data_IF_879455620675
#
_entry.id   IF_879455620675
#
_cell.length_a   1.000
_cell.length_b   1.000
_cell.length_c   1.000
_cell.angle_alpha   90.00
_cell.angle_beta   90.00
_cell.angle_gamma   90.00
#
_symmetry.space_group_name_H-M   'P 1'
#
loop_
_entity.id
_entity.type
_entity.pdbx_description
1 polymer ?
#
# COMPACT_ATOMS: atom_id res chain seq x y z
N UNK A 1 -20.70 8.43 1.24
CA UNK A 1 -20.50 9.53 0.75
C UNK A 1 -18.64 9.52 0.71
N UNK A 2 -17.77 9.53 -0.33
CA UNK A 2 -16.09 9.49 -0.69
C UNK A 2 -15.86 10.88 -1.17
N UNK A 3 -14.61 10.86 -0.29
CA UNK A 3 -13.86 12.07 -0.51
C UNK A 3 -12.62 11.68 -1.60
N UNK A 4 -12.73 12.33 -2.69
CA UNK A 4 -11.38 11.93 -3.22
C UNK A 4 -9.89 12.51 -2.70
N UNK A 5 -8.96 11.86 -2.65
CA UNK A 5 -7.64 12.47 -2.27
C UNK A 5 -6.69 13.28 -3.33
N UNK A 6 -6.46 14.54 -3.22
CA UNK A 6 -5.08 14.66 -4.17
C UNK A 6 -4.04 14.71 -4.04
N UNK A 7 -3.76 13.75 -5.69
CA UNK A 7 -2.51 13.53 -6.18
C UNK A 7 -1.23 12.52 -4.99
N UNK A 8 -2.19 11.92 -4.09
CA UNK A 8 -1.29 11.20 -4.05
C UNK A 8 -1.42 9.92 -4.90
N UNK A 9 -0.26 9.12 -5.47
CA UNK A 9 -0.02 8.41 -6.82
C UNK A 9 -1.63 6.70 -6.47
N UNK A 10 -1.18 6.88 -4.97
CA UNK A 10 -2.05 5.41 -4.54
C UNK A 10 -3.64 5.83 -4.35
N UNK A 11 -3.79 7.15 -3.61
CA UNK A 11 -5.47 7.88 -3.63
C UNK A 11 -6.12 7.98 -4.81
N UNK A 12 -5.46 8.69 -6.00
CA UNK A 12 -5.82 8.61 -6.80
C UNK A 12 -6.34 6.87 -8.20
N UNK A 13 -5.34 6.27 -7.81
CA UNK A 13 -6.06 4.66 -8.24
C UNK A 13 -7.10 4.15 -7.14
N UNK A 14 -6.89 4.53 -5.99
CA UNK A 14 -7.99 3.97 -4.93
C UNK A 14 -9.38 4.56 -5.57
N UNK A 15 -9.73 6.09 -5.59
CA UNK A 15 -11.04 6.38 -5.99
C UNK A 15 -10.75 5.67 -7.28
N UNK A 16 -10.83 5.36 -8.28
CA UNK A 16 -10.96 4.25 -9.36
C UNK A 16 -11.62 2.93 -8.70
N UNK A 17 -10.56 2.24 -8.28
CA UNK A 17 -11.27 1.22 -7.79
C UNK A 17 -11.83 1.23 -6.97
N UNK A 18 -12.24 1.81 -5.89
CA UNK A 18 -13.34 1.94 -5.02
C UNK A 18 -14.52 2.29 -6.09
N UNK A 19 -14.84 3.53 -7.14
CA UNK A 19 -15.58 3.53 -7.90
C UNK A 19 -16.20 2.25 -8.39
N UNK A 20 -15.17 1.49 -8.84
CA UNK A 20 -15.79 0.26 -9.55
C UNK A 20 -16.49 -0.87 -8.67
N UNK A 21 -16.16 -0.91 -7.88
CA UNK A 21 -16.08 -1.65 -6.79
C UNK A 21 -18.35 -1.51 -6.34
N UNK A 22 -17.98 -0.03 -5.86
CA UNK A 22 -19.22 0.79 -5.59
C UNK A 22 -20.36 0.70 -6.48
N UNK A 23 -20.05 0.81 -7.45
CA UNK A 23 -21.03 0.81 -8.74
C UNK A 23 -21.70 -0.62 -8.92
N UNK A 24 -20.80 -2.01 -8.60
CA UNK A 24 -20.82 -3.22 -8.97
C UNK A 24 -21.79 -3.56 -7.75
N UNK A 25 -21.57 -2.85 -6.24
CA UNK A 25 -22.30 -3.11 -5.13
C UNK A 25 -23.90 -2.20 -5.34
N UNK A 26 -23.94 -1.81 -5.93
CA UNK A 26 -24.91 -0.93 -5.97
C UNK A 26 -25.20 0.02 -4.94
N UNK A 27 -24.37 0.85 -4.78
CA UNK A 27 -23.96 1.70 -3.83
C UNK A 27 -24.30 3.05 -4.29
N UNK A 28 -25.24 3.93 -3.78
CA UNK A 28 -25.68 5.27 -4.23
C UNK A 28 -24.40 6.27 -3.34
N UNK A 29 -23.02 6.69 -4.60
CA UNK A 29 -21.96 7.29 -4.05
C UNK A 29 -21.92 8.69 -4.60
N UNK A 30 -21.88 9.68 -4.16
CA UNK A 30 -21.54 11.27 -3.76
C UNK A 30 -20.18 11.15 -3.76
N UNK A 31 -18.90 11.63 -4.83
CA UNK A 31 -18.26 11.53 -5.19
C UNK A 31 -18.02 13.39 -4.60
N UNK A 32 -17.62 13.77 -3.27
CA UNK A 32 -17.16 15.46 -3.31
C UNK A 32 -15.77 16.25 -3.50
N UNK A 33 -16.54 16.84 -4.99
CA UNK A 33 -15.06 17.22 -5.59
C UNK A 33 -14.21 17.82 -4.83
N UNK A 34 -13.02 18.12 -5.11
CA UNK A 34 -12.02 19.47 -4.80
C UNK A 34 -11.41 20.14 -5.91
N UNK A 35 -11.16 21.22 -5.50
CA UNK A 35 -10.51 22.41 -6.52
C UNK A 35 -8.89 22.23 -6.76
N UNK A 36 -8.42 21.87 -7.73
CA UNK A 36 -6.93 22.69 -8.09
C UNK A 36 -6.84 23.74 -7.77
N UNK A 37 -5.54 24.35 -7.50
CA UNK A 37 -4.56 25.73 -7.83
C UNK A 37 -3.75 25.43 -8.68
N UNK A 38 -3.58 26.43 -9.78
CA UNK A 38 -2.83 26.57 -10.56
C UNK A 38 -1.42 26.66 -10.52
N UNK A 39 -0.34 25.60 -10.85
CA UNK A 39 0.64 25.43 -10.57
C UNK A 39 1.15 24.70 -9.18
N UNK A 40 0.09 23.81 -8.89
CA UNK A 40 0.18 22.36 -7.95
C UNK A 40 1.48 21.58 -8.66
N UNK A 41 2.09 21.28 -8.52
CA UNK A 41 2.87 20.08 -8.85
C UNK A 41 2.76 18.54 -9.08
N UNK A 42 2.62 17.84 -9.70
CA UNK A 42 2.34 16.34 -9.97
C UNK A 42 3.13 15.49 -8.99
N UNK A 43 2.97 15.42 -7.88
CA UNK A 43 3.90 14.90 -6.71
C UNK A 43 4.82 13.48 -7.88
N UNK A 44 6.30 13.84 -7.70
CA UNK A 44 7.32 12.82 -8.20
C UNK A 44 7.81 11.87 -6.67
N UNK A 45 7.53 10.43 -7.69
CA UNK A 45 8.09 9.98 -6.51
C UNK A 45 9.53 10.07 -5.94
N UNK A 46 9.23 10.12 -4.57
CA UNK A 46 10.79 11.01 -3.86
C UNK A 46 10.11 11.76 -3.51
N UNK A 47 9.42 12.53 -4.00
CA UNK A 47 9.38 14.10 -3.70
C UNK A 47 8.16 13.98 -2.20
N UNK A 48 8.26 15.21 -1.32
CA UNK A 48 7.36 15.61 -0.42
C UNK A 48 6.31 15.80 -1.09
N UNK A 49 4.96 15.53 -0.72
CA UNK A 49 3.79 15.63 -0.59
C UNK A 49 3.58 17.51 -0.84
N UNK A 50 3.16 18.15 -2.10
CA UNK A 50 2.65 19.33 -2.30
C UNK A 50 1.78 19.62 -1.31
N UNK A 51 2.13 20.36 -0.14
CA UNK A 51 1.38 20.39 1.24
C UNK A 51 0.23 21.69 1.00
N UNK A 52 0.58 22.42 0.00
CA UNK A 52 -0.01 23.56 -0.64
C UNK A 52 -1.57 23.34 -1.24
N UNK A 53 -1.19 22.61 -2.52
CA UNK A 53 -1.85 21.71 -3.57
C UNK A 53 -2.54 20.93 -2.71
N UNK A 54 -2.53 20.37 -1.67
CA UNK A 54 -2.96 18.76 -1.04
C UNK A 54 -3.89 19.69 -0.35
N UNK A 55 -3.61 20.72 0.49
CA UNK A 55 -4.31 21.54 1.68
C UNK A 55 -5.36 22.21 0.57
N UNK A 56 -5.24 23.20 -0.63
CA UNK A 56 -6.25 23.29 -0.87
C UNK A 56 -7.34 22.42 -1.67
N UNK A 57 -6.85 21.24 -2.18
CA UNK A 57 -7.78 20.54 -2.62
C UNK A 57 -8.79 19.72 -1.61
N UNK A 58 -8.13 19.21 -0.71
CA UNK A 58 -8.62 19.20 0.72
C UNK A 58 -9.68 19.77 1.28
N UNK A 59 -8.92 20.96 1.77
CA UNK A 59 -10.15 21.93 2.16
C UNK A 59 -10.83 22.42 1.44
N UNK A 60 -11.27 22.40 -0.01
CA UNK A 60 -12.23 22.82 -0.81
C UNK A 60 -13.33 21.38 -0.92
N UNK A 61 -12.39 20.51 -1.09
CA UNK A 61 -13.72 19.31 -0.76
C UNK A 61 -14.65 19.07 0.45
N UNK A 62 -13.64 19.23 1.64
CA UNK A 62 -14.68 19.61 2.66
C UNK A 62 -15.48 21.12 2.66
N UNK A 63 -15.47 22.19 2.19
CA UNK A 63 -16.29 22.94 1.92
C UNK A 63 -17.21 22.51 1.17
N UNK A 64 -17.22 22.05 0.30
CA UNK A 64 -18.15 21.47 -0.50
C UNK A 64 -19.01 20.50 0.34
N UNK A 65 -18.72 19.68 1.52
CA UNK A 65 -18.95 18.53 2.34
C UNK A 65 -20.28 19.04 3.19
N UNK A 66 -19.69 20.65 3.51
CA UNK A 66 -19.91 21.45 4.56
C UNK A 66 -21.22 21.71 3.92
N UNK A 67 -21.30 22.48 2.73
CA UNK A 67 -22.47 22.96 1.88
C UNK A 67 -23.71 21.81 1.84
N UNK A 68 -22.82 20.63 1.43
CA UNK A 68 -24.04 19.24 1.21
C UNK A 68 -24.88 19.13 2.98
N UNK A 69 -24.00 19.18 3.76
CA UNK A 69 -24.67 19.39 4.83
C UNK A 69 -25.37 20.13 5.52
N UNK A 70 -25.11 21.56 5.06
CA UNK A 70 -25.98 23.05 5.39
C UNK A 70 -27.58 22.55 4.53
N UNK A 71 -27.33 22.00 3.32
CA UNK A 71 -28.46 21.88 2.37
C UNK A 71 -29.46 20.31 2.97
N UNK A 72 -28.78 20.22 4.01
CA UNK A 72 -29.82 18.63 4.47
C UNK A 72 -29.66 17.60 2.98
N UNK A 73 -28.92 17.45 2.67
CA UNK A 73 -28.38 16.33 1.93
C UNK A 73 -27.41 15.37 2.18
N UNK A 74 -27.30 15.51 3.26
CA UNK A 74 -26.26 14.72 4.22
C UNK A 74 -27.18 14.29 5.14
N UNK A 75 -27.24 13.00 5.74
CA UNK A 75 -28.56 12.40 6.86
C UNK A 75 -28.01 11.69 7.40
N UNK A 76 -28.28 10.96 8.89
CA UNK A 76 -28.21 10.26 9.42
C UNK A 76 -28.15 8.88 8.89
N UNK A 77 -28.78 8.64 7.74
CA UNK A 77 -28.93 7.83 6.69
C UNK A 77 -27.39 7.21 5.75
N UNK A 78 -26.81 8.10 6.17
CA UNK A 78 -25.55 8.62 4.88
C UNK A 78 -24.23 8.03 5.68
N UNK A 79 -23.40 7.99 4.96
CA UNK A 79 -21.92 7.32 5.34
C UNK A 79 -20.75 7.97 4.82
N UNK A 80 -20.60 8.96 5.41
CA UNK A 80 -19.11 9.94 5.23
C UNK A 80 -17.69 8.80 5.37
N UNK A 81 -17.37 8.90 4.56
CA UNK A 81 -15.86 8.25 4.36
C UNK A 81 -14.47 8.89 3.88
N UNK A 82 -13.75 9.01 4.33
CA UNK A 82 -12.65 9.63 4.33
C UNK A 82 -11.18 8.52 3.89
N UNK A 83 -10.80 8.16 2.26
CA UNK A 83 -9.97 7.78 1.79
C UNK A 83 -8.50 7.59 2.72
N UNK A 84 -7.95 9.00 2.97
CA UNK A 84 -7.14 8.74 3.96
C UNK A 84 -7.08 9.88 5.50
N UNK A 85 -7.28 9.43 6.21
CA UNK A 85 -7.28 10.15 7.28
C UNK A 85 -6.75 11.59 7.48
N UNK A 86 -5.26 11.62 6.68
CA UNK A 86 -4.93 12.75 6.84
C UNK A 86 -5.66 13.80 5.78
N UNK A 87 -6.82 14.38 5.89
CA UNK A 87 -7.67 14.84 5.44
C UNK A 87 -7.74 16.84 5.74
N UNK A 88 -7.13 17.37 5.14
CA UNK A 88 -7.24 19.12 5.89
C UNK A 88 -8.77 19.33 5.62
N UNK A 89 -8.91 19.85 7.07
CA UNK A 89 -10.05 20.66 6.75
C UNK A 89 -11.34 19.39 7.91
N UNK A 90 -10.89 18.19 7.97
CA UNK A 90 -11.70 17.54 8.67
C UNK A 90 -11.98 17.93 10.27
N UNK A 91 -11.26 18.71 10.40
CA UNK A 91 -11.19 19.54 11.42
C UNK A 91 -12.30 20.11 11.93
N UNK A 92 -12.72 20.33 10.82
CA UNK A 92 -14.26 21.01 11.19
C UNK A 92 -15.53 20.35 11.45
N UNK A 93 -15.19 18.59 11.18
CA UNK A 93 -16.77 18.31 11.48
C UNK A 93 -16.72 18.18 12.68
N UNK A 94 -15.56 17.88 13.61
CA UNK A 94 -16.52 17.86 14.87
C UNK A 94 -17.45 18.60 15.70
N UNK A 95 -16.83 20.05 15.30
CA UNK A 95 -17.75 21.35 15.32
C UNK A 95 -18.79 21.11 14.79
N UNK A 96 -19.16 20.68 13.58
CA UNK A 96 -20.51 20.43 12.69
C UNK A 96 -21.15 19.83 13.56
N UNK A 97 -20.26 18.50 13.34
CA UNK A 97 -21.67 17.47 14.41
C UNK A 97 -21.99 17.64 15.18
N UNK A 98 -21.40 18.40 16.46
CA UNK A 98 -21.81 18.38 17.62
C UNK A 98 -23.01 19.35 18.14
N UNK A 99 -23.26 20.48 16.61
CA UNK A 99 -24.60 21.03 16.75
C UNK A 99 -25.57 20.50 16.04
N UNK A 100 -25.67 18.86 15.75
CA UNK A 100 -26.72 17.76 15.03
C UNK A 100 -27.02 16.98 16.63
N UNK A 101 -28.07 16.38 17.10
CA UNK A 101 -28.80 15.54 17.52
C UNK A 101 -27.86 14.46 17.02
N UNK A 102 -27.80 13.80 18.25
CA UNK A 102 -26.69 12.60 17.98
C UNK A 102 -27.62 10.89 16.92
N UNK A 103 -28.80 11.29 17.42
CA UNK A 103 -29.82 10.14 15.95
C UNK A 103 -29.51 11.14 14.61
N UNK A 104 -29.39 11.66 15.00
CA UNK A 104 -29.61 12.78 12.91
C UNK A 104 -27.96 13.31 12.28
N UNK A 105 -26.86 12.45 13.06
CA UNK A 105 -25.47 12.34 12.61
C UNK A 105 -25.27 11.15 11.51
N UNK A 106 -24.63 11.75 10.51
CA UNK A 106 -24.55 10.42 9.44
C UNK A 106 -23.02 10.40 10.57
N UNK A 107 -22.60 8.47 10.01
CA UNK A 107 -21.87 7.73 10.53
C UNK A 107 -20.31 8.01 9.50
N UNK A 108 -18.90 8.15 10.23
CA UNK A 108 -18.12 8.74 9.80
C UNK A 108 -17.03 7.72 10.20
N UNK A 109 -16.70 7.25 9.01
CA UNK A 109 -15.26 6.32 8.47
C UNK A 109 -13.99 6.63 8.09
N UNK A 110 -12.58 6.75 8.51
CA UNK A 110 -11.65 7.17 8.16
C UNK A 110 -10.47 6.02 7.79
N UNK A 111 -9.43 5.56 6.85
CA UNK A 111 -8.78 5.17 6.28
C UNK A 111 -7.02 5.40 6.94
N UNK A 112 -6.94 4.66 7.80
CA UNK A 112 -5.60 4.76 8.50
C UNK A 112 -4.20 4.46 7.05
N UNK A 113 -3.36 5.66 6.83
CA UNK A 113 -2.50 5.00 5.58
C UNK A 113 -1.44 5.74 6.44
N UNK A 114 -0.83 6.10 7.26
CA UNK A 114 0.04 6.47 8.07
C UNK A 114 0.00 6.53 9.73
N UNK A 115 0.93 6.74 10.34
CA UNK A 115 1.24 6.54 12.29
C UNK A 115 2.11 7.57 12.51
N UNK A 116 1.55 8.71 13.46
CA UNK A 116 2.12 9.61 14.28
C UNK A 116 3.60 8.47 15.36
N UNK A 117 3.01 7.40 15.75
CA UNK A 117 3.90 6.59 16.59
C UNK A 117 4.52 5.72 15.96
N UNK A 118 4.77 5.51 14.74
CA UNK A 118 5.52 4.66 13.89
C UNK A 118 6.83 5.39 13.62
N UNK A 119 7.54 5.40 14.78
CA UNK A 119 8.98 6.29 14.38
C UNK A 119 9.70 5.78 12.41
N UNK A 120 9.47 4.42 11.93
CA UNK A 120 10.25 4.48 10.47
C UNK A 120 9.30 5.07 9.54
N UNK A 121 8.04 5.74 9.92
CA UNK A 121 7.13 6.80 9.11
C UNK A 121 7.62 7.94 8.83
N UNK A 122 7.42 8.31 7.70
CA UNK A 122 7.77 9.33 7.14
C UNK A 122 7.09 11.01 7.67
N UNK A 123 5.97 10.58 8.54
CA UNK A 123 5.81 11.61 9.62
C UNK A 123 6.31 11.56 10.93
N UNK A 124 7.39 10.66 11.23
CA UNK A 124 8.70 11.00 12.40
C UNK A 124 9.83 11.68 11.92
N UNK A 125 10.36 10.81 10.62
CA UNK A 125 11.37 11.26 9.31
C UNK A 125 11.15 12.90 9.07
N UNK A 126 10.01 13.27 8.95
CA UNK A 126 9.48 14.86 8.68
C UNK A 126 9.38 15.68 9.34
N UNK A 127 9.36 15.47 11.15
CA UNK A 127 9.28 15.81 12.17
C UNK A 127 7.50 16.45 12.40
N UNK A 128 6.51 15.88 11.60
CA UNK A 128 5.96 15.78 12.06
C UNK A 128 4.94 15.35 13.19
N UNK A 129 5.11 14.20 13.94
CA UNK A 129 4.85 13.02 14.79
C UNK A 129 4.10 13.50 15.91
N UNK A 130 4.62 14.89 16.19
CA UNK A 130 3.66 15.68 17.89
C UNK A 130 2.57 16.33 17.01
N UNK A 131 2.44 16.81 16.18
CA UNK A 131 1.45 17.53 15.85
C UNK A 131 0.33 16.54 14.99
N UNK A 132 0.88 15.62 14.37
CA UNK A 132 -0.12 14.31 13.62
C UNK A 132 -0.81 13.52 14.60
N UNK A 133 -0.07 13.23 16.26
CA UNK A 133 -0.68 12.72 17.32
C UNK A 133 -1.53 13.44 17.70
N UNK A 134 -1.48 14.41 17.88
CA UNK A 134 -2.56 15.51 18.32
C UNK A 134 -3.79 15.51 17.36
N UNK A 135 -3.67 15.27 16.13
CA UNK A 135 -4.67 15.37 15.18
C UNK A 135 -5.28 14.27 15.09
N UNK A 136 -4.70 12.55 15.26
CA UNK A 136 -5.23 11.67 15.35
C UNK A 136 -5.73 11.35 16.74
N UNK A 137 -5.51 12.03 17.57
CA UNK A 137 -6.61 11.93 19.13
C UNK A 137 -8.00 12.66 18.67
N UNK A 138 -7.95 13.71 18.15
CA UNK A 138 -8.85 14.41 17.80
C UNK A 138 -9.72 13.95 16.68
N UNK A 139 -9.06 12.76 15.68
CA UNK A 139 -10.04 11.93 14.86
C UNK A 139 -10.68 10.95 15.08
N UNK A 140 -9.48 10.25 16.40
CA UNK A 140 -10.26 9.36 17.38
C UNK A 140 -11.53 9.83 18.53
N UNK A 141 -12.25 11.06 18.39
CA UNK A 141 -13.18 11.73 18.95
C UNK A 141 -14.14 11.25 18.58
N UNK A 142 -14.34 11.04 17.24
CA UNK A 142 -15.82 11.86 16.66
C UNK A 142 -15.66 10.88 15.31
N UNK A 143 -15.29 9.83 15.26
CA UNK A 143 -15.04 8.70 13.88
C UNK A 143 -15.93 7.89 14.55
N UNK A 144 -16.95 7.08 14.05
CA UNK A 144 -17.71 6.02 13.90
C UNK A 144 -16.57 4.39 13.75
N UNK A 145 -15.56 4.87 12.71
CA UNK A 145 -14.54 3.45 12.75
C UNK A 145 -13.44 4.05 11.73
N UNK A 146 -12.29 3.34 12.24
CA UNK A 146 -10.74 3.52 11.55
C UNK A 146 -10.74 2.23 10.88
N UNK A 147 -10.60 2.34 9.97
CA UNK A 147 -9.73 1.05 8.54
C UNK A 147 -8.32 1.24 8.69
N UNK A 148 -7.66 0.12 9.29
CA UNK A 148 -6.58 -0.39 9.42
C UNK A 148 -5.93 -1.71 8.47
N UNK A 149 -4.70 -1.79 7.83
CA UNK A 149 -4.74 -2.33 6.63
C UNK A 149 -4.08 -3.63 7.43
N UNK A 150 -3.76 -3.96 8.92
CA UNK A 150 -3.08 -4.77 9.02
C UNK A 150 -2.61 -4.89 10.95
N UNK A 151 -2.81 -5.96 11.64
CA UNK A 151 -2.86 -6.30 13.14
C UNK A 151 -2.03 -5.17 13.72
N UNK A 152 -1.03 -5.32 13.15
CA UNK A 152 0.38 -4.02 14.05
C UNK A 152 -0.01 -2.48 13.91
N UNK A 153 -0.83 -2.03 12.76
CA UNK A 153 -1.23 -1.10 12.47
C UNK A 153 -2.29 -0.77 13.33
N UNK A 154 -3.57 -1.71 13.77
CA UNK A 154 -3.88 -1.68 14.98
C UNK A 154 -3.65 -1.69 16.36
N UNK A 155 -2.63 -2.65 16.34
CA UNK A 155 -1.73 -2.34 17.75
C UNK A 155 -1.13 -1.17 18.17
N UNK A 156 -0.52 -0.75 17.37
CA UNK A 156 0.08 0.81 17.16
C UNK A 156 -1.20 1.64 17.72
N UNK A 157 -2.04 2.14 17.23
CA UNK A 157 -3.19 2.62 17.54
C UNK A 157 -4.05 2.51 18.80
N UNK A 158 -3.77 0.76 19.16
CA UNK A 158 -4.48 0.93 20.92
C UNK A 158 -3.36 1.07 21.58
N UNK A 159 -2.13 0.97 21.56
CA UNK A 159 -1.21 1.76 22.34
C UNK A 159 -1.11 3.35 22.22
N UNK A 160 -1.54 3.95 20.92
CA UNK A 160 -1.47 5.36 20.99
C UNK A 160 -2.69 5.77 21.52
N UNK A 161 -3.68 5.09 22.05
CA UNK A 161 -5.10 5.03 22.96
C UNK A 161 -6.25 5.35 22.15
N UNK A 162 -6.06 5.23 20.71
CA UNK A 162 -7.00 4.97 19.80
C UNK A 162 -8.45 4.18 21.35
N UNK A 163 -9.91 4.95 20.54
CA UNK A 163 -11.10 4.53 21.69
C UNK A 163 -11.93 3.81 20.59
N UNK A 164 -12.03 5.07 19.42
CA UNK A 164 -13.13 4.40 18.10
C UNK A 164 -13.03 3.18 18.13
N UNK A 165 -13.96 2.34 17.24
CA UNK A 165 -13.91 1.36 16.52
C UNK A 165 -12.96 1.27 15.36
N UNK A 166 -11.88 -0.14 15.81
CA UNK A 166 -11.03 -0.21 14.54
C UNK A 166 -11.44 -1.62 13.74
N UNK A 167 -11.20 -1.43 12.05
CA UNK A 167 -11.46 -2.61 11.72
C UNK A 167 -10.25 -2.66 11.21
N UNK A 168 -9.79 -4.02 11.13
CA UNK A 168 -8.80 -4.73 10.44
C UNK A 168 -9.36 -4.85 8.98
N UNK A 169 -8.37 -3.98 7.92
CA UNK A 169 -9.44 -5.00 6.68
C UNK A 169 -8.39 -5.79 5.92
N UNK A 170 -7.27 -6.33 6.60
CA UNK A 170 -6.36 -7.08 6.77
C UNK A 170 -6.06 -6.98 5.09
N UNK A 171 -5.12 -5.73 4.82
CA UNK A 171 -4.71 -5.69 3.05
C UNK A 171 -4.63 -4.76 2.88
N UNK A 172 -4.34 -4.13 1.53
CA UNK A 172 -4.57 -2.63 0.88
C UNK A 172 -5.37 -3.20 -0.69
N UNK A 173 -5.95 -2.36 -0.50
CA UNK A 173 -6.83 -1.90 -1.89
C UNK A 173 -6.07 -2.22 -3.27
N UNK A 174 -6.47 -2.66 -4.17
CA UNK A 174 -6.03 -2.96 -5.17
C UNK A 174 -7.02 -3.53 -6.11
N UNK A 175 -6.63 -3.05 -7.58
CA UNK A 175 -7.65 -3.65 -8.52
C UNK A 175 -6.46 -4.63 -9.51
N UNK A 176 -6.63 -5.56 -9.47
CA UNK A 176 -5.97 -6.63 -10.10
C UNK A 176 -6.63 -6.15 -11.57
N UNK A 177 -7.72 -6.08 -11.45
CA UNK A 177 -8.18 -6.31 -13.26
C UNK A 177 -7.37 -4.65 -14.11
N UNK A 178 -6.68 -3.87 -13.43
CA UNK A 178 -6.18 -2.86 -14.49
C UNK A 178 -4.73 -3.46 -14.03
N UNK A 179 -4.13 -3.99 -13.48
CA UNK A 179 -2.72 -4.20 -13.79
C UNK A 179 -2.75 -5.14 -15.28
N UNK A 180 -3.73 -6.26 -15.52
CA UNK A 180 -3.94 -7.17 -16.55
C UNK A 180 -4.37 -6.32 -17.44
N UNK A 181 -5.00 -5.67 -17.54
CA UNK A 181 -5.50 -5.02 -19.35
C UNK A 181 -4.52 -4.22 -18.90
N UNK A 182 -3.31 -3.25 -18.48
CA UNK A 182 -2.21 -2.86 -18.89
C UNK A 182 -1.19 -3.12 -19.45
N UNK A 183 -1.36 -4.98 -19.53
CA UNK A 183 -0.39 -5.75 -20.25
C UNK A 183 -0.83 -6.06 -21.24
N UNK A 184 -2.46 -6.09 -21.04
CA UNK A 184 -3.08 -6.58 -22.67
C UNK A 184 -3.91 -8.04 -22.31
N UNK A 185 -4.26 -7.56 -21.17
CA UNK A 185 -5.14 -8.79 -20.28
C UNK A 185 -4.41 -10.52 -19.44
N UNK A 186 -4.97 -10.95 -19.46
CA UNK A 186 -4.41 -12.37 -18.29
C UNK A 186 -3.82 -13.37 -19.27
N UNK A 187 -4.24 -13.80 -20.62
CA UNK A 187 -3.50 -14.36 -21.69
C UNK A 187 -1.52 -13.70 -21.58
N UNK A 188 -1.62 -12.49 -21.73
CA UNK A 188 -0.32 -11.82 -21.95
C UNK A 188 0.77 -12.19 -20.27
N UNK A 189 0.38 -12.43 -19.52
CA UNK A 189 1.07 -12.83 -18.11
C UNK A 189 1.95 -14.35 -18.82
N UNK A 190 3.19 -13.95 -18.60
CA UNK A 190 4.69 -14.41 -19.27
C UNK A 190 4.26 -15.87 -18.14
N UNK A 191 4.40 -16.94 -18.33
CA UNK A 191 4.61 -18.67 -17.63
C UNK A 191 6.26 -18.06 -16.94
N UNK A 192 6.18 -18.58 -16.17
CA UNK A 192 7.29 -18.32 -15.37
C UNK A 192 8.33 -19.04 -15.78
N UNK A 193 8.90 -19.94 -16.38
CA UNK A 193 9.90 -20.36 -16.96
C UNK A 193 10.83 -19.59 -18.30
N UNK A 194 9.66 -18.46 -19.11
CA UNK A 194 9.89 -18.15 -19.84
C UNK A 194 10.24 -16.54 -19.25
N UNK A 195 10.72 -16.40 -17.77
CA UNK A 195 10.76 -14.84 -17.66
C UNK A 195 12.27 -15.13 -17.41
N UNK A 196 13.10 -13.65 -17.64
CA UNK A 196 14.43 -13.20 -17.34
C UNK A 196 14.69 -13.80 -16.01
N UNK A 197 15.80 -13.85 -15.92
CA UNK A 197 16.38 -14.63 -14.16
C UNK A 197 17.02 -13.51 -13.65
N UNK A 198 15.83 -12.18 -14.04
CA UNK A 198 16.32 -10.86 -13.14
C UNK A 198 14.93 -10.68 -11.47
N UNK A 199 15.95 -10.02 -10.50
CA UNK A 199 15.57 -10.03 -9.73
C UNK A 199 14.90 -8.58 -9.40
N UNK A 200 14.40 -7.56 -8.94
CA UNK A 200 13.67 -5.89 -9.43
C UNK A 200 13.70 -5.72 -7.85
N UNK A 201 13.90 -4.52 -7.76
CA UNK A 201 13.81 -3.99 -6.71
C UNK A 201 12.61 -2.32 -7.01
N UNK A 202 11.43 -1.68 -6.73
CA UNK A 202 10.55 -1.29 -6.84
C UNK A 202 9.82 -0.64 -5.65
N UNK A 203 10.75 0.42 -5.17
CA UNK A 203 10.70 0.86 -4.00
C UNK A 203 11.22 2.11 -4.49
N UNK A 204 11.10 3.48 -3.31
CA UNK A 204 11.49 4.64 -3.19
C UNK A 204 13.03 4.06 -2.93
N UNK A 205 14.24 4.63 -3.36
CA UNK A 205 15.31 4.41 -2.87
C UNK A 205 16.11 5.37 -2.05
N UNK A 206 15.46 5.23 -0.45
CA UNK A 206 15.69 5.93 0.33
C UNK A 206 15.91 5.43 1.17
N UNK A 207 16.71 5.62 2.47
CA UNK A 207 17.34 4.23 3.53
C UNK A 207 16.47 3.84 4.41
N UNK A 208 14.83 4.09 4.29
CA UNK A 208 14.19 3.14 5.43
C UNK A 208 13.51 2.34 4.27
N UNK A 209 13.97 2.45 2.65
CA UNK A 209 13.98 0.65 2.03
C UNK A 209 15.15 0.19 1.59
N UNK A 210 16.14 0.57 2.13
CA UNK A 210 17.42 -0.10 2.75
C UNK A 210 18.03 -0.62 1.39
N UNK A 211 18.19 0.36 0.03
CA UNK A 211 18.86 0.11 -1.31
C UNK A 211 20.45 -0.49 -1.46
N UNK A 212 21.14 -0.29 0.08
CA UNK A 212 22.53 -0.70 0.57
C UNK A 212 22.12 -2.47 0.42
N UNK A 213 21.52 -2.94 1.31
CA UNK A 213 21.29 -4.24 1.72
C UNK A 213 21.05 -4.85 -0.25
N UNK A 214 19.95 -4.69 -1.07
CA UNK A 214 19.93 -4.73 -2.21
C UNK A 214 21.02 -4.53 -3.11
N UNK A 215 21.66 -3.96 -3.01
CA UNK A 215 22.91 -3.53 -3.85
C UNK A 215 24.11 -4.83 -3.13
N UNK A 216 24.11 -5.01 -1.84
CA UNK A 216 25.13 -5.90 -1.44
C UNK A 216 24.84 -7.64 -2.12
N UNK A 217 23.38 -7.44 -1.85
CA UNK A 217 22.90 -8.74 -2.27
C UNK A 217 22.82 -9.04 -3.74
N UNK A 218 23.21 -8.05 -4.70
CA UNK A 218 23.47 -8.28 -6.37
C UNK A 218 25.06 -8.23 -6.42
N UNK A 219 26.06 -7.93 -5.79
CA UNK A 219 27.25 -7.55 -5.86
C UNK A 219 27.89 -9.37 -5.55
N UNK A 220 26.95 -10.17 -4.04
CA UNK A 220 27.18 -11.44 -3.67
C UNK A 220 26.54 -12.34 -4.40
N UNK A 221 25.56 -12.11 -5.17
CA UNK A 221 25.03 -13.17 -5.85
C UNK A 221 25.64 -13.03 -7.48
N UNK A 222 26.08 -12.35 -8.35
CA UNK A 222 26.45 -12.29 -9.03
C UNK A 222 28.02 -12.33 -9.24
N UNK A 223 28.83 -12.34 -7.69
CA UNK A 223 29.93 -13.16 -7.96
C UNK A 223 29.62 -14.68 -8.10
N UNK A 224 29.02 -15.17 -7.90
CA UNK A 224 29.08 -16.39 -7.96
C UNK A 224 28.05 -16.66 -9.23
N UNK A 225 26.81 -15.95 -9.71
CA UNK A 225 25.85 -16.98 -10.76
C UNK A 225 26.04 -14.93 -11.52
N UNK A 226 27.10 -14.79 -12.50
CA UNK A 226 26.78 -13.42 -12.68
C UNK A 226 25.56 -13.86 -14.29
N UNK A 227 24.90 -14.23 -14.51
CA UNK A 227 23.98 -14.29 -15.31
C UNK A 227 22.71 -13.49 -14.95
N UNK A 228 21.97 -14.02 -13.09
CA UNK A 228 21.66 -13.34 -12.63
C UNK A 228 21.40 -11.74 -12.88
N UNK A 229 20.56 -11.54 -13.50
CA UNK A 229 20.44 -9.76 -13.54
C UNK A 229 19.30 -8.79 -12.03
N UNK A 230 20.20 -7.68 -11.70
CA UNK A 230 19.98 -7.01 -10.69
C UNK A 230 18.86 -5.84 -11.16
N UNK A 231 17.75 -5.35 -10.97
CA UNK A 231 17.58 -4.32 -11.75
C UNK A 231 16.75 -2.99 -10.99
N UNK A 232 16.55 -1.78 -10.93
CA UNK A 232 15.81 -0.94 -9.87
C UNK A 232 14.67 -0.30 -11.17
N UNK A 233 13.30 -0.45 -10.61
CA UNK A 233 12.17 -0.03 -11.26
C UNK A 233 11.51 1.58 -11.03
N UNK A 234 11.97 2.69 -11.36
CA UNK A 234 11.51 3.60 -10.91
C UNK A 234 10.35 4.45 -12.14
N UNK A 235 9.84 5.00 -11.05
CA UNK A 235 8.39 5.80 -12.37
C UNK A 235 9.01 7.25 -12.12
N UNK A 236 9.64 7.68 -11.65
CA UNK A 236 10.59 8.52 -11.79
C UNK A 236 11.88 8.70 -12.60
N UNK A 237 13.05 9.89 -12.30
CA UNK A 237 13.80 9.90 -12.01
C UNK A 237 14.61 9.37 -10.72
N UNK A 238 15.95 8.31 -10.48
CA UNK A 238 15.83 7.96 -9.77
C UNK A 238 16.73 8.97 -8.70
N UNK A 239 16.19 8.96 -7.59
CA UNK A 239 16.40 10.03 -6.17
C UNK A 239 16.53 8.98 -5.04
N UNK A 240 17.30 10.07 -4.07
CA UNK A 240 17.68 9.57 -3.01
C UNK A 240 18.09 10.86 -1.72
N UNK A 241 17.45 10.60 -0.54
CA UNK A 241 17.95 11.93 0.14
C UNK A 241 19.07 11.50 0.78
N UNK A 242 19.76 10.28 0.15
CA UNK A 242 21.64 9.69 0.17
C UNK A 242 22.29 10.00 -0.66
N UNK A 243 22.94 10.91 -1.35
CA UNK A 243 23.68 10.92 -2.39
C UNK A 243 24.70 9.07 -2.63
N UNK A 244 25.00 9.36 -1.80
CA UNK A 244 25.74 7.32 -1.70
C UNK A 244 24.80 6.74 -2.47
N UNK A 245 23.99 6.55 -1.87
CA UNK A 245 22.94 5.18 -2.75
C UNK A 245 23.15 5.39 -4.61
N UNK A 246 22.86 6.96 -4.79
CA UNK A 246 22.60 6.99 -6.34
C UNK A 246 23.91 6.88 -6.88
N UNK A 247 25.06 7.45 -6.34
CA UNK A 247 26.58 6.81 -7.09
C UNK A 247 26.79 5.79 -6.62
N UNK A 248 26.54 4.78 -6.38
CA UNK A 248 26.95 3.81 -5.76
C UNK A 248 26.06 3.01 -7.03
N UNK A 249 24.75 3.02 -6.95
CA UNK A 249 23.86 2.62 -8.14
C UNK A 249 24.29 2.95 -9.33
N UNK A 250 24.45 3.89 -9.69
CA UNK A 250 25.30 4.26 -11.27
C UNK A 250 26.61 3.77 -11.47
N UNK A 251 27.44 3.59 -10.29
CA UNK A 251 28.69 2.72 -10.98
C UNK A 251 28.47 1.35 -10.81
N UNK A 252 27.40 0.47 -10.09
CA UNK A 252 27.24 -0.60 -10.60
C UNK A 252 26.69 -1.05 -12.12
N UNK A 253 25.78 0.30 -12.10
CA UNK A 253 25.68 -0.18 -13.67
C UNK A 253 26.40 0.09 -14.45
N UNK A 254 26.99 1.48 -14.60
CA UNK A 254 28.49 1.27 -15.45
C UNK A 254 29.38 -0.30 -15.41
N UNK A 255 29.33 -0.79 -14.39
CA UNK A 255 29.88 -1.96 -14.18
C UNK A 255 29.47 -3.11 -14.59
N UNK A 256 27.76 -2.79 -14.99
CA UNK A 256 27.43 -3.81 -15.81
C UNK A 256 26.32 -4.92 -14.98
N UNK A 257 26.57 -4.40 -13.62
CA UNK A 257 25.80 -5.40 -12.50
C UNK A 257 24.62 -4.76 -11.97
N UNK A 258 24.19 -3.72 -12.45
CA UNK A 258 22.67 -3.66 -12.15
C UNK A 258 22.01 -2.87 -13.38
N UNK A 259 20.76 -2.92 -13.55
CA UNK A 259 19.80 -2.35 -14.70
C UNK A 259 19.20 -0.97 -14.02
N UNK A 260 19.04 -0.48 -14.60
CA UNK A 260 18.23 1.06 -13.41
C UNK A 260 17.39 1.50 -14.85
N UNK A 261 16.17 1.53 -14.90
CA UNK A 261 15.01 1.48 -15.23
C UNK A 261 14.48 2.95 -14.55
N UNK A 262 14.30 4.11 -15.21
CA UNK A 262 14.07 5.26 -14.81
C UNK A 262 12.54 5.96 -15.59
N UNK A 263 11.87 6.84 -15.03
CA UNK A 263 10.76 7.22 -15.83
C UNK A 263 10.05 6.50 -16.40
N UNK A 264 9.61 5.23 -15.91
CA UNK A 264 8.51 3.86 -16.40
C UNK A 264 7.43 4.79 -16.26
N UNK A 265 6.53 4.76 -17.77
CA UNK A 265 4.96 4.81 -17.35
C UNK A 265 4.69 3.40 -16.37
N UNK A 266 3.48 3.53 -15.59
CA UNK A 266 2.59 2.31 -15.48
C UNK A 266 2.86 1.20 -16.53
N UNK A 267 2.52 1.20 -17.73
CA UNK A 267 2.44 0.04 -19.29
C UNK A 267 3.87 -0.58 -18.77
N UNK A 268 5.29 0.44 -18.98
CA UNK A 268 6.26 0.22 -18.75
C UNK A 268 7.32 -1.06 -17.95
N UNK A 269 6.01 -0.58 -16.70
CA UNK A 269 6.73 -0.82 -15.52
C UNK A 269 6.20 -2.76 -15.16
N UNK A 270 4.49 -2.61 -15.74
CA UNK A 270 3.76 -3.60 -15.87
C UNK A 270 4.71 -4.69 -16.41
N UNK A 271 5.02 -4.44 -17.56
CA UNK A 271 5.93 -5.37 -18.75
C UNK A 271 7.43 -5.75 -18.25
N UNK A 272 8.00 -4.87 -17.48
CA UNK A 272 9.23 -4.85 -16.69
C UNK A 272 8.72 -5.95 -16.21
N UNK A 273 8.13 -6.16 -14.84
CA UNK A 273 7.75 -6.59 -14.00
C UNK A 273 7.00 -8.40 -14.70
N UNK A 274 6.00 -8.54 -15.67
CA UNK A 274 5.89 -9.50 -15.91
C UNK A 274 6.86 -10.35 -16.93
N UNK A 275 7.85 -9.67 -17.03
CA UNK A 275 9.46 -10.12 -17.75
C UNK A 275 10.56 -10.46 -16.15
N UNK A 276 10.18 -9.97 -14.96
CA UNK A 276 11.32 -10.51 -13.90
C UNK A 276 10.63 -11.96 -13.32
N UNK A 277 11.76 -12.86 -12.33
CA UNK A 277 11.21 -13.70 -12.14
C UNK A 277 10.97 -13.19 -10.40
N UNK A 278 11.88 -12.67 -9.95
CA UNK A 278 11.43 -12.22 -8.48
C UNK A 278 11.48 -10.29 -8.43
N UNK A 279 10.26 -10.39 -7.73
CA UNK A 279 10.64 -8.67 -6.99
C UNK A 279 11.08 -9.10 -5.58
N UNK A 280 12.12 -8.14 -5.42
CA UNK A 280 12.85 -8.40 -4.55
C UNK A 280 12.67 -7.09 -2.99
N UNK A 281 12.38 -7.39 -1.89
CA UNK A 281 11.99 -5.77 -0.88
C UNK A 281 13.10 -6.34 0.20
N UNK A 282 13.14 -4.97 0.85
CA UNK A 282 14.10 -5.08 2.23
C UNK A 282 13.75 -4.03 2.73
N UNK A 283 12.59 -3.18 2.69
CA UNK A 283 11.82 -2.21 3.38
C UNK A 283 12.21 -2.29 5.23
N UNK A 284 12.23 -1.02 5.96
CA UNK A 284 12.07 -1.54 7.34
C UNK A 284 10.75 -0.95 7.65
N UNK A 285 10.10 0.04 6.49
CA UNK A 285 8.59 0.25 6.65
C UNK A 285 7.89 0.39 5.51
N UNK A 286 6.94 -0.66 5.83
CA UNK A 286 5.90 -0.65 4.67
C UNK A 286 4.48 -1.35 5.14
N UNK A 287 3.55 -0.74 5.43
CA UNK A 287 2.71 -0.95 5.94
C UNK A 287 2.13 -2.31 5.42
N UNK A 288 1.68 -2.18 3.59
CA UNK A 288 1.27 -3.04 2.57
C UNK A 288 2.08 -2.56 1.78
N UNK A 289 2.72 -3.50 0.78
CA UNK A 289 3.31 -3.17 -0.45
C UNK A 289 2.44 -3.42 -1.41
N UNK A 290 2.36 -2.34 -2.00
CA UNK A 290 1.38 -2.48 -3.84
C UNK A 290 2.13 -3.58 -4.43
N UNK A 291 3.40 -2.98 -4.72
CA UNK A 291 4.54 -3.73 -5.23
C UNK A 291 4.22 -5.42 -5.37
N UNK A 292 3.93 -5.63 -4.01
CA UNK A 292 3.98 -7.22 -3.77
C UNK A 292 2.17 -7.84 -4.22
N UNK A 293 1.04 -7.04 -4.53
CA UNK A 293 0.03 -7.49 -5.29
C UNK A 293 0.07 -7.09 -6.48
N UNK A 294 1.29 -6.19 -7.39
CA UNK A 294 1.48 -6.21 -8.60
C UNK A 294 1.94 -7.48 -9.36
N UNK A 295 3.22 -7.46 -8.07
CA UNK A 295 3.98 -8.31 -9.01
C UNK A 295 3.20 -10.19 -8.56
N UNK A 296 2.84 -10.48 -7.63
CA UNK A 296 1.74 -11.88 -7.22
C UNK A 296 0.49 -11.73 -8.51
N UNK A 297 0.04 -10.43 -9.52
CA UNK A 297 -0.83 -10.54 -10.32
C UNK A 297 -0.16 -10.45 -11.34
N UNK A 298 1.07 -10.68 -11.43
CA UNK A 298 1.20 -10.78 -12.72
C UNK A 298 2.60 -12.11 -12.84
N UNK A 299 2.32 -12.83 -12.00
CA UNK A 299 3.10 -13.98 -11.28
C UNK A 299 4.25 -13.96 -11.30
N UNK A 300 4.91 -12.92 -10.84
CA UNK A 300 6.66 -12.86 -10.41
C UNK A 300 6.28 -13.54 -9.08
N UNK A 301 7.11 -14.47 -8.39
CA UNK A 301 7.19 -14.27 -7.32
C UNK A 301 8.61 -13.29 -6.32
N UNK A 302 7.88 -13.24 -4.79
CA UNK A 302 8.49 -12.22 -4.19
C UNK A 302 9.05 -12.58 -2.94
N UNK A 303 10.19 -11.91 -2.41
CA UNK A 303 11.06 -12.52 -1.65
C UNK A 303 10.86 -10.84 -0.44
N UNK A 304 10.45 -11.02 1.04
CA UNK A 304 10.43 -10.19 1.63
C UNK A 304 11.21 -10.35 2.97
N UNK A 305 11.22 -9.40 3.83
CA UNK A 305 12.01 -9.84 5.04
C UNK A 305 10.73 -9.68 6.06
N UNK A 306 11.21 -11.09 7.03
CA UNK A 306 9.58 -11.31 7.89
C UNK A 306 9.86 -10.62 8.94
N UNK A 307 9.43 -9.48 8.70
CA UNK A 307 9.43 -7.86 9.98
C UNK A 307 8.21 -7.48 9.51
N UNK A 308 7.87 -7.01 10.51
CA UNK A 308 6.64 -5.61 10.76
C UNK A 308 5.27 -6.62 10.18
N UNK A 309 4.44 -5.59 9.29
CA UNK A 309 3.49 -6.30 8.77
C UNK A 309 3.33 -7.26 7.38
N UNK A 310 4.98 -7.65 6.84
CA UNK A 310 4.75 -8.32 6.05
C UNK A 310 4.49 -10.05 6.26
N UNK A 311 4.84 -10.70 7.41
CA UNK A 311 4.41 -11.84 7.87
C UNK A 311 2.66 -12.60 7.95
N UNK A 312 2.43 -11.06 8.21
CA UNK A 312 0.83 -11.37 8.08
C UNK A 312 0.41 -10.85 6.38
N UNK A 313 0.71 -10.40 5.34
CA UNK A 313 0.41 -10.34 4.19
C UNK A 313 0.67 -11.65 3.25
N UNK A 314 1.99 -12.11 3.93
CA UNK A 314 2.37 -13.62 3.28
C UNK A 314 1.94 -14.74 4.12
N UNK A 315 0.71 -14.41 4.67
CA UNK A 315 -0.16 -15.40 5.94
C UNK A 315 1.20 -16.49 6.34
N UNK A 316 2.26 -15.64 6.84
CA UNK A 316 3.54 -16.49 7.14
C UNK A 316 4.42 -17.32 6.40
N UNK A 317 4.16 -17.49 5.03
CA UNK A 317 4.72 -17.86 3.97
C UNK A 317 6.21 -18.20 4.26
N UNK A 318 7.18 -18.51 4.54
CA UNK A 318 8.56 -18.57 5.18
C UNK A 318 9.11 -18.47 4.32
N UNK A 319 8.78 -19.47 2.69
CA UNK A 319 9.27 -19.66 1.15
C UNK A 319 9.31 -18.28 0.88
N UNK A 320 8.88 -17.27 1.22
CA UNK A 320 8.72 -15.77 0.37
C UNK A 320 8.88 -14.92 1.31
N UNK A 321 9.17 -15.41 2.92
CA UNK A 321 10.04 -14.31 3.86
C UNK A 321 11.37 -14.85 4.21
N UNK A 322 12.47 -13.99 4.17
CA UNK A 322 13.58 -13.95 5.16
C UNK A 322 13.92 -13.73 6.05
N UNK A 323 14.66 -13.83 6.70
CA UNK A 323 15.60 -13.27 7.76
C UNK A 323 15.70 -11.81 8.03
N UNK A 324 15.12 -10.70 9.41
CA UNK A 324 15.33 -9.47 8.53
C UNK A 324 16.93 -9.39 8.40
N UNK A 325 17.98 -8.46 7.77
CA UNK A 325 19.27 -8.23 7.65
C UNK A 325 20.11 -9.45 7.42
N UNK A 326 19.55 -10.66 7.34
CA UNK A 326 20.14 -11.98 7.19
C UNK A 326 20.45 -12.27 5.34
N UNK A 327 21.83 -11.85 5.13
CA UNK A 327 22.40 -11.71 3.54
C UNK A 327 22.35 -13.20 3.27
N UNK A 328 22.71 -14.16 4.19
CA UNK A 328 22.70 -15.58 3.83
C UNK A 328 21.24 -16.20 3.52
N UNK A 329 20.15 -15.84 4.45
CA UNK A 329 18.69 -16.14 4.14
C UNK A 329 18.22 -15.88 3.03
N UNK A 330 18.71 -14.32 2.71
CA UNK A 330 17.84 -13.53 1.70
C UNK A 330 18.69 -14.60 0.26
N UNK A 331 20.21 -14.40 0.27
CA UNK A 331 20.44 -15.09 -0.96
C UNK A 331 19.91 -16.82 -0.85
N UNK A 332 20.03 -17.42 -0.12
CA UNK A 332 19.51 -18.76 0.33
C UNK A 332 17.92 -18.97 -0.62
N UNK A 333 17.32 -17.97 -0.38
CA UNK A 333 15.42 -18.10 -0.51
C UNK A 333 15.28 -17.60 -1.80
N UNK A 334 16.89 -16.40 -2.24
CA UNK A 334 16.61 -15.65 -3.75
C UNK A 334 16.53 -16.94 -4.82
N UNK A 335 17.56 -17.88 -4.18
CA UNK A 335 18.52 -19.04 -5.13
C UNK A 335 16.77 -19.85 -5.86
N UNK A 336 16.32 -20.22 -4.54
CA UNK A 336 15.13 -21.14 -4.44
C UNK A 336 13.79 -20.26 -4.99
N UNK A 337 13.48 -19.30 -5.09
CA UNK A 337 12.70 -18.48 -5.67
C UNK A 337 12.51 -18.40 -7.21
N UNK A 338 14.67 -18.00 -7.84
CA UNK A 338 14.46 -17.83 -8.77
C UNK A 338 14.51 -19.05 -9.77
N UNK A 339 15.01 -20.41 -9.02
CA UNK A 339 15.02 -21.40 -9.91
C UNK A 339 13.51 -22.62 -9.68
N UNK A 340 12.65 -22.39 -8.99
CA UNK A 340 11.49 -23.22 -8.29
C UNK A 340 10.50 -22.40 -9.41
N UNK A 341 9.89 -24.04 -10.32
CA UNK A 341 8.67 -23.42 -10.64
C UNK A 341 7.74 -23.20 -9.97
N UNK A 342 7.38 -22.47 -9.06
CA UNK A 342 6.17 -22.74 -8.03
C UNK A 342 5.11 -21.37 -9.17
N UNK A 343 4.39 -22.18 -9.19
CA UNK A 343 3.32 -21.16 -9.64
C UNK A 343 2.85 -20.24 -8.61
N UNK A 344 3.14 -19.04 -8.59
CA UNK A 344 2.51 -17.55 -8.44
C UNK A 344 0.91 -17.65 -8.11
N UNK A 345 0.13 -17.92 -7.33
CA UNK A 345 -1.09 -18.67 -7.56
C UNK A 345 -1.92 -17.35 -7.26
N UNK A 346 -1.13 -16.23 -7.34
CA UNK A 346 -2.16 -14.46 -7.07
C UNK A 346 -2.81 -14.62 -6.08
N UNK A 347 -2.65 -15.32 -5.19
CA UNK A 347 -3.39 -15.44 -3.97
C UNK A 347 -3.49 -14.02 -2.88
N UNK A 348 -2.74 -13.59 -3.13
CA UNK A 348 -2.07 -12.38 -2.51
C UNK A 348 -2.42 -11.02 -3.17
N UNK A 349 -2.46 -10.92 -4.28
CA UNK A 349 -3.61 -10.29 -5.35
C UNK A 349 -4.82 -10.21 -4.94
N UNK A 350 -5.48 -11.78 -5.28
CA UNK A 350 -6.72 -12.08 -4.98
C UNK A 350 -7.55 -11.34 -3.70
N UNK A 351 -6.55 -11.28 -2.66
CA UNK A 351 -7.11 -11.01 -1.09
C UNK A 351 -6.71 -9.71 -1.12
N UNK A 352 -5.97 -9.00 -1.67
CA UNK A 352 -6.09 -7.48 -1.75
C UNK A 352 -6.89 -7.00 -2.60
N UNK A 353 -7.13 -7.24 -4.05
CA UNK A 353 -8.55 -7.19 -4.84
C UNK A 353 -9.77 -7.19 -3.63
N UNK A 354 -10.13 -8.01 -3.08
CA UNK A 354 -10.90 -7.68 -2.38
C UNK A 354 -11.42 -6.85 -0.88
N UNK A 355 -10.66 -6.30 -1.11
CA UNK A 355 -10.15 -5.36 0.42
C UNK A 355 -11.66 -4.22 -0.04
N UNK A 356 -11.80 -3.75 -0.85
CA UNK A 356 -12.86 -2.78 -1.07
C UNK A 356 -14.41 -2.88 -1.08
N UNK A 357 -14.38 -4.46 -0.84
CA UNK A 357 -15.78 -5.08 -1.14
C UNK A 357 -15.86 -5.27 0.78
N UNK A 358 -14.44 -5.26 1.54
CA UNK A 358 -14.60 -5.16 2.89
C UNK A 358 -14.61 -4.04 3.56
N UNK A 359 -13.85 -2.94 2.81
CA UNK A 359 -14.83 -1.48 3.26
C UNK A 359 -16.11 -1.57 2.94
N UNK A 360 -16.49 -2.05 2.22
CA UNK A 360 -18.33 -1.88 2.07
C UNK A 360 -18.98 -2.15 2.79
N UNK A 361 -18.71 -4.01 2.86
CA UNK A 361 -19.26 -4.43 4.52
C UNK A 361 -19.40 -3.55 5.75
N UNK A 362 -17.99 -2.90 6.30
CA UNK A 362 -17.91 -2.24 7.37
C UNK A 362 -18.83 -1.11 7.29
N UNK A 363 -18.84 -0.57 6.27
CA UNK A 363 -19.72 1.35 6.35
C UNK A 363 -21.25 0.25 6.03
N UNK A 364 -21.47 -0.36 5.61
CA UNK A 364 -22.94 -1.21 5.79
C UNK A 364 -23.57 -2.16 7.24
N UNK A 365 -22.13 -2.05 8.15
CA UNK A 365 -22.51 -2.31 9.46
C UNK A 365 -21.86 -4.16 9.60
N UNK A 366 -22.27 -4.13 8.05
CA UNK A 366 -21.43 -6.31 8.25
C UNK A 366 -20.35 -6.62 8.61
N UNK A 367 -19.25 -5.78 8.75
CA UNK A 367 -17.98 -5.15 9.23
C UNK A 367 -17.64 -5.97 10.75
N UNK A 368 -16.86 -6.99 11.34
CA UNK A 368 -16.37 -7.25 12.15
C UNK A 368 -15.51 -6.57 13.27
N UNK A 369 -15.54 -5.71 14.35
CA UNK A 369 -15.04 -4.53 14.94
C UNK A 369 -13.63 -5.64 15.28
N UNK A 370 -12.83 -5.23 14.96
CA UNK A 370 -11.18 -5.88 15.48
C UNK A 370 -11.25 -5.76 17.05
N UNK A 371 -10.86 -7.55 17.42
CA UNK A 371 -11.09 -8.19 19.09
C UNK A 371 -9.72 -8.75 19.32
N UNK A 372 -9.66 -8.94 20.40
CA UNK A 372 -8.38 -9.81 20.26
C UNK A 372 -8.68 -10.98 20.44
N UNK A 373 -10.09 -11.74 20.39
CA UNK A 373 -10.08 -12.85 20.13
C UNK A 373 -9.62 -13.49 18.70
N UNK A 374 -9.41 -12.90 18.04
CA UNK A 374 -8.82 -13.12 16.83
C UNK A 374 -9.41 -12.86 15.71
N UNK A 375 -8.41 -12.80 14.61
CA UNK A 375 -9.00 -12.06 12.89
C UNK A 375 -9.45 -13.11 12.28
N UNK A 376 -10.99 -13.40 12.27
CA UNK A 376 -11.54 -14.17 11.66
C UNK A 376 -11.38 -14.19 10.23
N UNK A 377 -11.11 -13.29 9.73
CA UNK A 377 -10.60 -13.12 8.25
C UNK A 377 -9.53 -13.79 7.80
N UNK A 378 -8.56 -14.39 8.49
CA UNK A 378 -7.86 -15.56 8.38
C UNK A 378 -7.74 -16.84 7.95
N UNK A 379 -9.42 -17.13 8.24
CA UNK A 379 -10.13 -18.51 8.35
C UNK A 379 -10.13 -18.99 6.67
N UNK A 380 -10.30 -17.39 5.84
CA UNK A 380 -10.58 -17.98 4.65
C UNK A 380 -9.53 -17.72 3.87
N UNK A 381 -8.24 -17.49 3.95
CA UNK A 381 -7.09 -17.32 3.11
C UNK A 381 -6.04 -18.83 3.81
N UNK A 382 -6.78 -20.21 3.77
CA UNK A 382 -5.61 -20.90 4.07
C UNK A 382 -4.66 -21.00 3.18
N UNK A 383 -3.84 -21.47 3.36
CA UNK A 383 -3.12 -21.72 2.28
C UNK A 383 -3.33 -22.83 1.99
N UNK A 384 -2.96 -23.74 0.52
CA UNK A 384 -3.28 -24.72 0.16
C UNK A 384 -1.89 -25.58 0.70
N UNK A 385 -2.95 -26.73 1.84
CA UNK A 385 -2.11 -27.51 2.10
C UNK A 385 -0.88 -28.05 1.49
N UNK A 386 0.71 -27.84 1.39
CA UNK A 386 1.30 -28.61 1.03
C UNK A 386 1.61 -29.59 1.68
N UNK A 387 1.66 -30.72 0.91
CA UNK A 387 1.66 -31.79 1.33
C UNK A 387 3.30 -32.18 0.55
N UNK A 388 3.66 -31.93 2.02
CA UNK A 388 5.18 -32.18 1.72
C UNK A 388 4.80 -33.60 1.35
N UNK A 389 5.74 -34.28 0.07
CA UNK A 389 5.34 -35.86 0.15
C UNK A 389 6.89 -35.93 0.82
N UNK A 390 6.42 -37.06 1.61
CA UNK A 390 7.62 -37.73 2.15
C UNK A 390 7.99 -38.45 1.05
N UNK A 391 9.08 -38.22 0.11
CA UNK A 391 10.38 -38.64 -0.52
C UNK A 391 10.92 -39.91 0.53
N UNK A 392 11.08 -41.66 0.47
CA UNK A 392 11.41 -42.68 0.47
C UNK A 392 13.00 -42.61 -0.07
#
# INVERSE_FOLDING_TARGET
MGLESYEARYTLQLTEWNRRVFDRRGLNVVYVPGTTIDNSQAISVGQVLDAHGRSYFSMSQMMNLVQLMKNGEVTNEDVIYFEDMFQPGIESLPYILNQVPADQRPRVYVRCLAQSIDPDDFVHVWGMARWMGLYEQMVNEFVDGVLATNEEMVAHMRIAGWRAPIYNISGLAFGKEEVLERIGGQSEVKPFGVRNMRVGFAARFDQEKQPDFFMDLAERVQAQRPWIKFAIFQGGPLRSNNPRYIERARKMAEDGKLEIHENLSKNQYYHLLNDTRVLFNCALQDWVSNTVSEADSLGANVLYPAYRSFPETFANDLGRLYVPWSMDDAERKLYHLLEKLHPNNGAISDWNNGTIDRVVDIIEGKGEEWNRSGNRYRDHVAPAKYQVGDSN
#
